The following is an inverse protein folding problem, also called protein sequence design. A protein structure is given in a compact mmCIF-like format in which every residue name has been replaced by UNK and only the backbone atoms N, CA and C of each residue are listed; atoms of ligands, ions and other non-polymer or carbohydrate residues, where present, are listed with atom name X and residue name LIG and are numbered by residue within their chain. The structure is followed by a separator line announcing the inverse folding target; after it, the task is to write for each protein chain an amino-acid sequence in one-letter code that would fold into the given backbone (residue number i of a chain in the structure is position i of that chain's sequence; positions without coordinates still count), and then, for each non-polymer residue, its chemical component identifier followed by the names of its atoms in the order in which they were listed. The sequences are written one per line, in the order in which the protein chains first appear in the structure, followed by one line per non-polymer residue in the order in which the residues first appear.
data_IF_351442718349
#
_entry.id   IF_351442718349
#
_cell.length_a   1.000
_cell.length_b   1.000
_cell.length_c   1.000
_cell.angle_alpha   90.00
_cell.angle_beta   90.00
_cell.angle_gamma   90.00
#
_symmetry.space_group_name_H-M   'P 1'
#
loop_
_entity.id
_entity.type
_entity.pdbx_description
1 polymer ?
#
# COMPACT_ATOMS: atom_id res chain seq x y z
N UNK A 1 42.22 65.48 -31.02
CA UNK A 1 42.32 63.96 -30.37
C UNK A 1 41.85 63.51 -28.45
N UNK A 2 40.57 63.04 -29.12
CA UNK A 2 39.77 62.56 -27.55
C UNK A 2 40.20 61.92 -26.71
N UNK A 3 40.24 61.83 -25.40
CA UNK A 3 40.71 61.04 -24.55
C UNK A 3 39.36 60.35 -24.00
N UNK A 4 39.46 59.59 -23.72
CA UNK A 4 38.18 58.79 -23.49
C UNK A 4 38.41 57.99 -22.05
N UNK A 5 38.02 58.34 -20.95
CA UNK A 5 38.05 57.98 -19.79
C UNK A 5 37.08 56.67 -19.63
N UNK A 6 37.43 55.18 -19.61
CA UNK A 6 36.86 54.00 -19.18
C UNK A 6 36.88 53.55 -18.24
N UNK A 7 35.15 53.50 -17.22
CA UNK A 7 35.44 53.64 -15.76
C UNK A 7 34.82 52.11 -15.60
N UNK A 8 35.38 51.04 -15.11
CA UNK A 8 35.37 49.33 -14.84
C UNK A 8 33.99 49.50 -13.31
N UNK A 9 32.31 49.41 -13.30
CA UNK A 9 31.68 49.32 -12.07
C UNK A 9 31.57 47.42 -12.28
N UNK A 10 32.25 47.14 -11.15
CA UNK A 10 32.55 46.16 -10.52
C UNK A 10 30.90 45.34 -10.28
N UNK A 11 30.00 44.89 -10.76
CA UNK A 11 28.40 43.57 -10.31
C UNK A 11 29.18 42.47 -9.21
N UNK A 12 29.22 42.95 -7.99
CA UNK A 12 29.16 41.84 -7.16
C UNK A 12 27.93 41.04 -6.68
N UNK A 13 27.46 39.86 -7.73
CA UNK A 13 26.57 39.07 -7.89
C UNK A 13 26.38 38.30 -6.22
N UNK A 14 25.44 38.58 -5.31
CA UNK A 14 25.29 38.04 -4.37
C UNK A 14 24.27 36.74 -5.01
N UNK A 15 25.48 35.32 -4.50
CA UNK A 15 24.71 33.86 -5.39
C UNK A 15 23.68 33.65 -3.44
N UNK A 16 22.51 33.90 -3.70
CA UNK A 16 21.82 33.13 -2.54
C UNK A 16 21.72 32.11 -2.26
N UNK A 17 22.75 30.95 -1.56
CA UNK A 17 22.56 29.82 -1.28
C UNK A 17 21.17 29.69 -0.89
N UNK A 18 19.97 29.14 -1.48
CA UNK A 18 18.91 28.87 -0.60
C UNK A 18 18.95 27.49 -0.33
N UNK A 19 18.99 27.45 1.10
CA UNK A 19 19.29 26.29 2.00
C UNK A 19 17.46 25.32 1.65
N UNK A 20 17.95 24.64 0.72
CA UNK A 20 16.44 23.66 0.78
C UNK A 20 16.10 22.90 1.72
N UNK A 21 15.15 23.67 2.45
CA UNK A 21 14.56 22.66 3.58
C UNK A 21 14.66 21.51 3.29
N UNK A 22 15.07 20.66 4.58
CA UNK A 22 15.35 19.39 4.53
C UNK A 22 13.90 18.72 4.31
N UNK A 23 13.92 17.46 3.72
CA UNK A 23 12.49 16.73 3.40
C UNK A 23 11.97 16.40 4.88
N UNK A 24 11.10 16.30 5.27
CA UNK A 24 10.17 15.51 6.55
C UNK A 24 10.93 14.24 6.63
N UNK A 25 10.73 13.44 7.38
CA UNK A 25 11.19 12.00 7.28
C UNK A 25 10.50 10.90 7.56
N UNK A 26 10.58 9.59 6.39
CA UNK A 26 9.28 8.89 6.62
C UNK A 26 9.38 8.22 7.68
N UNK A 27 10.42 7.61 8.38
CA UNK A 27 10.48 6.33 9.37
C UNK A 27 10.76 6.98 11.02
N UNK A 28 10.18 6.91 11.78
CA UNK A 28 10.08 7.39 13.58
C UNK A 28 12.04 7.63 13.72
N UNK A 29 12.38 6.57 13.56
CA UNK A 29 13.65 6.78 13.93
C UNK A 29 14.58 7.64 13.03
N UNK A 30 13.99 8.01 12.51
CA UNK A 30 14.79 9.21 11.37
C UNK A 30 14.34 10.67 12.28
N UNK A 31 13.27 10.78 12.45
CA UNK A 31 12.76 11.97 13.41
C UNK A 31 13.59 12.56 14.41
N UNK A 32 13.93 13.89 14.48
CA UNK A 32 14.70 14.48 15.78
C UNK A 32 14.15 14.18 17.17
N UNK A 33 15.03 14.69 18.03
CA UNK A 33 13.41 14.77 19.16
C UNK A 33 12.80 16.35 19.07
N UNK A 34 11.73 15.46 20.04
CA UNK A 34 10.89 16.93 20.01
C UNK A 34 11.14 17.87 21.35
N UNK A 35 11.11 18.72 21.00
CA UNK A 35 10.94 20.33 21.92
C UNK A 35 10.01 19.78 23.00
N UNK A 36 10.14 20.22 24.61
CA UNK A 36 9.39 20.13 25.24
C UNK A 36 8.02 20.68 24.66
N UNK A 37 8.73 21.92 24.24
CA UNK A 37 7.38 23.07 24.09
C UNK A 37 6.58 22.58 23.35
N UNK A 38 6.88 21.77 22.06
CA UNK A 38 6.47 21.53 20.98
C UNK A 38 5.50 20.30 21.15
N UNK A 39 5.86 19.15 22.31
CA UNK A 39 5.11 18.05 22.93
C UNK A 39 4.15 18.66 23.74
N UNK A 40 4.53 20.11 24.89
CA UNK A 40 3.28 20.88 25.52
C UNK A 40 2.49 21.29 24.70
N UNK A 41 2.92 21.52 23.46
CA UNK A 41 1.53 22.18 22.62
C UNK A 41 0.13 20.88 21.60
N UNK A 42 1.83 20.10 21.59
CA UNK A 42 0.73 18.87 21.49
C UNK A 42 -0.25 18.40 22.24
N UNK A 43 0.48 17.99 23.53
CA UNK A 43 -0.76 17.41 24.93
C UNK A 43 -1.82 18.48 24.35
N UNK A 44 -1.36 19.69 24.85
CA UNK A 44 -2.70 20.90 25.18
C UNK A 44 -3.51 20.99 23.44
N UNK A 45 -2.94 20.86 22.65
CA UNK A 45 -4.03 21.02 21.29
C UNK A 45 -5.33 19.60 21.63
N UNK A 46 -4.75 18.78 21.52
CA UNK A 46 -5.19 17.63 21.36
C UNK A 46 -6.06 16.80 22.14
N UNK A 47 -5.77 17.64 23.89
CA UNK A 47 -6.55 16.58 24.95
C UNK A 47 -5.12 15.42 25.32
N UNK A 48 -4.08 15.38 24.70
CA UNK A 48 -3.61 14.04 25.22
C UNK A 48 -3.11 13.58 26.38
N UNK A 49 -3.85 12.53 26.51
CA UNK A 49 -3.53 11.54 27.76
C UNK A 49 -2.37 10.73 27.50
N UNK A 50 -1.09 11.77 28.27
CA UNK A 50 0.58 11.41 27.69
C UNK A 50 0.84 9.88 28.62
N UNK A 51 0.18 9.48 29.64
CA UNK A 51 0.44 8.49 30.62
C UNK A 51 -0.21 7.46 29.79
N UNK A 52 -1.07 7.46 29.24
CA UNK A 52 -1.48 5.94 28.29
C UNK A 52 -0.92 5.79 27.34
N UNK A 53 -0.34 6.25 26.36
CA UNK A 53 0.72 6.47 25.71
C UNK A 53 2.44 6.41 26.57
N UNK A 54 2.52 5.90 27.39
CA UNK A 54 3.88 5.29 27.96
C UNK A 54 4.50 6.83 28.97
N UNK A 55 4.14 7.80 28.91
CA UNK A 55 4.61 9.00 29.24
C UNK A 55 5.07 9.89 28.35
N UNK A 56 5.45 11.10 28.56
CA UNK A 56 6.36 11.88 27.72
C UNK A 56 7.31 11.54 27.36
N UNK A 57 7.58 11.13 25.81
CA UNK A 57 8.60 10.79 25.41
C UNK A 57 9.15 11.93 24.57
N UNK A 58 10.47 12.29 24.25
CA UNK A 58 10.24 13.31 23.32
C UNK A 58 11.70 13.01 22.20
N UNK A 59 12.51 11.39 22.35
CA UNK A 59 13.50 11.06 21.02
C UNK A 59 13.44 9.67 21.25
N UNK A 60 12.78 8.69 21.60
CA UNK A 60 12.78 6.93 21.37
C UNK A 60 11.62 6.71 20.42
N UNK A 61 11.74 6.69 19.46
CA UNK A 61 10.58 6.40 18.60
C UNK A 61 10.33 5.26 18.80
N UNK A 62 10.63 4.11 20.05
CA UNK A 62 9.94 2.90 20.07
C UNK A 62 8.70 3.11 21.85
N UNK A 63 8.39 4.45 21.83
CA UNK A 63 7.62 4.55 23.04
C UNK A 63 6.36 5.61 21.99
N UNK A 64 4.99 4.89 22.26
CA UNK A 64 3.63 5.47 21.63
C UNK A 64 3.35 7.07 21.76
N UNK A 65 3.81 7.60 22.73
CA UNK A 65 3.67 9.31 22.60
C UNK A 65 4.66 9.71 21.89
N UNK A 66 5.70 9.63 21.39
CA UNK A 66 6.93 9.21 20.45
C UNK A 66 6.52 9.70 19.43
N UNK A 67 5.46 8.40 19.36
CA UNK A 67 5.18 8.06 17.84
C UNK A 67 3.96 8.85 17.82
N UNK A 68 3.17 9.58 18.62
CA UNK A 68 2.10 10.22 17.84
C UNK A 68 2.67 11.67 17.69
N UNK A 69 3.51 12.31 18.54
CA UNK A 69 3.94 13.23 18.28
C UNK A 69 5.00 13.45 16.94
N UNK A 70 5.15 12.79 16.52
CA UNK A 70 6.02 12.20 14.98
C UNK A 70 4.80 12.64 14.00
N UNK A 71 3.70 11.88 14.27
CA UNK A 71 2.64 11.44 13.45
C UNK A 71 1.75 13.25 13.42
N UNK A 72 1.76 13.89 14.68
CA UNK A 72 0.93 15.51 14.66
C UNK A 72 2.23 16.20 14.15
N UNK A 73 3.60 16.47 14.26
CA UNK A 73 4.27 16.88 13.26
C UNK A 73 4.43 16.84 11.88
N UNK A 74 4.05 16.05 11.44
CA UNK A 74 4.39 15.59 10.38
C UNK A 74 2.98 16.41 9.48
N UNK A 75 1.51 16.35 10.62
CA UNK A 75 0.45 17.02 10.07
C UNK A 75 0.69 18.66 10.22
N UNK A 76 1.22 19.26 11.27
CA UNK A 76 1.60 20.48 11.16
C UNK A 76 2.40 21.26 10.18
N UNK A 77 3.76 20.20 10.30
CA UNK A 77 4.61 20.88 9.29
C UNK A 77 4.30 20.50 7.80
N UNK A 78 3.80 19.62 6.98
CA UNK A 78 3.47 19.23 5.99
C UNK A 78 2.39 20.57 5.09
N UNK A 79 3.78 20.87 3.86
CA UNK A 79 3.75 21.57 2.91
C UNK A 79 2.81 21.45 1.40
N UNK A 80 2.15 21.99 0.93
CA UNK A 80 1.45 21.40 -0.04
C UNK A 80 1.46 22.49 -1.13
N UNK A 81 1.64 22.35 -2.33
CA UNK A 81 1.69 23.04 -3.60
C UNK A 81 0.31 23.50 -3.49
N UNK A 82 -0.08 24.49 -3.94
CA UNK A 82 -1.32 25.31 -4.48
C UNK A 82 -1.70 24.57 -5.93
N UNK A 83 -3.39 24.22 -6.31
CA UNK A 83 -3.56 24.14 -7.62
C UNK A 83 -3.21 22.74 -7.88
N UNK A 84 -2.65 21.78 -7.48
CA UNK A 84 -2.16 20.19 -7.79
C UNK A 84 -3.77 19.57 -7.74
N UNK A 85 -3.89 19.12 -8.93
CA UNK A 85 -5.04 18.51 -9.38
C UNK A 85 -4.88 16.98 -9.39
N UNK A 86 -5.92 16.03 -9.07
CA UNK A 86 -5.66 14.78 -9.16
C UNK A 86 -7.09 14.37 -8.50
N UNK A 87 -7.28 13.34 -9.11
CA UNK A 87 -9.00 12.34 -9.17
C UNK A 87 -9.01 12.28 -7.50
N UNK A 88 -8.30 12.30 -6.41
CA UNK A 88 -8.85 11.81 -4.60
C UNK A 88 -8.07 13.34 -3.87
N UNK A 89 -8.03 14.80 -4.89
CA UNK A 89 -7.88 16.00 -4.47
C UNK A 89 -9.52 16.72 -4.66
N UNK A 90 -10.34 16.52 -4.11
CA UNK A 90 -11.43 17.28 -3.79
C UNK A 90 -11.55 18.73 -2.99
N UNK A 91 -10.72 18.87 -2.11
CA UNK A 91 -10.73 20.34 -1.50
C UNK A 91 -11.90 20.17 0.12
N UNK A 92 -11.66 18.61 0.25
CA UNK A 92 -12.55 18.37 1.67
C UNK A 92 -11.91 18.97 2.88
N UNK A 93 -10.31 19.64 2.97
CA UNK A 93 -10.01 19.49 3.84
C UNK A 93 -8.75 20.86 2.96
N UNK A 94 -8.65 22.26 3.54
CA UNK A 94 -8.31 22.77 2.84
C UNK A 94 -6.50 22.68 2.99
N UNK A 95 -5.79 22.73 2.33
CA UNK A 95 -4.31 22.90 2.04
C UNK A 95 -3.57 23.10 3.50
N UNK A 96 -3.58 23.85 4.09
CA UNK A 96 -2.98 24.48 5.18
C UNK A 96 -3.48 24.60 6.24
N UNK A 97 -4.88 23.66 6.15
CA UNK A 97 -5.84 23.64 7.63
C UNK A 97 -5.42 22.16 8.36
N UNK A 98 -4.80 21.65 7.26
CA UNK A 98 -4.87 19.87 7.86
C UNK A 98 -4.84 20.05 9.90
N UNK A 99 -4.13 20.60 10.31
CA UNK A 99 -3.56 20.95 11.68
C UNK A 99 -4.83 21.36 12.66
N UNK A 100 -5.09 22.57 11.68
CA UNK A 100 -6.19 23.23 12.57
C UNK A 100 -7.62 22.24 12.15
N UNK A 101 -7.94 22.04 11.73
CA UNK A 101 -9.26 20.92 10.94
C UNK A 101 -8.92 20.13 12.05
N UNK A 102 -7.76 19.39 12.33
CA UNK A 102 -7.63 17.81 12.89
C UNK A 102 -7.77 18.33 15.06
N UNK A 103 -7.56 19.87 14.79
CA UNK A 103 -7.36 20.25 16.63
C UNK A 103 -8.77 20.33 16.86
N UNK A 104 -9.71 21.35 15.33
CA UNK A 104 -11.07 20.80 15.87
C UNK A 104 -11.96 19.94 15.79
N UNK A 105 -11.59 19.14 15.44
CA UNK A 105 -12.34 17.62 15.86
C UNK A 105 -11.63 17.05 16.64
N UNK A 106 -10.85 17.08 16.86
CA UNK A 106 -10.44 16.41 18.35
C UNK A 106 -10.71 17.06 20.03
N UNK A 107 -11.12 15.97 20.65
CA UNK A 107 -11.38 16.38 22.00
C UNK A 107 -10.91 15.53 22.62
N UNK A 108 -9.85 14.92 22.26
CA UNK A 108 -9.17 13.82 23.34
C UNK A 108 -8.16 12.91 22.30
N UNK A 109 -7.17 12.28 23.20
CA UNK A 109 -6.64 11.01 22.50
C UNK A 109 -6.06 10.82 23.64
N UNK A 110 -6.16 8.90 23.57
CA UNK A 110 -5.76 8.06 24.73
C UNK A 110 -5.22 7.08 24.02
N UNK A 111 -4.51 5.99 24.48
CA UNK A 111 -3.87 4.84 24.60
C UNK A 111 -5.18 4.08 24.64
N UNK A 112 -5.44 2.97 24.39
CA UNK A 112 -6.55 1.80 24.66
C UNK A 112 -6.04 0.40 23.74
N UNK A 113 -6.23 -1.14 24.69
CA UNK A 113 -6.23 -1.98 24.09
C UNK A 113 -7.61 -3.01 24.69
N UNK A 114 -8.70 -2.24 24.35
CA UNK A 114 -9.95 -2.91 24.21
C UNK A 114 -10.03 -3.58 22.68
N UNK A 115 -10.27 -3.12 21.84
CA UNK A 115 -10.61 -3.63 21.00
C UNK A 115 -9.07 -4.21 19.52
N UNK A 116 -9.15 -5.12 20.28
CA UNK A 116 -7.70 -5.82 19.79
C UNK A 116 -7.53 -5.89 17.95
N UNK A 117 -8.83 -5.80 17.87
CA UNK A 117 -9.26 -6.03 15.92
C UNK A 117 -9.00 -4.48 15.44
N UNK A 118 -9.52 -3.50 16.03
CA UNK A 118 -9.19 -1.77 15.54
C UNK A 118 -7.67 -1.36 15.47
N UNK A 119 -7.83 -0.63 14.60
CA UNK A 119 -6.31 0.51 14.86
C UNK A 119 -6.83 1.31 15.60
N UNK A 120 -7.99 2.25 15.57
CA UNK A 120 -8.05 3.14 16.28
C UNK A 120 -9.96 3.50 16.47
N UNK A 121 -10.36 4.20 17.56
CA UNK A 121 -12.03 4.14 17.11
C UNK A 121 -12.35 5.66 17.57
N UNK A 122 -12.96 6.37 17.40
CA UNK A 122 -13.58 7.66 17.57
C UNK A 122 -15.29 7.62 18.25
N UNK A 123 -14.97 8.06 19.58
CA UNK A 123 -16.10 8.53 20.55
C UNK A 123 -16.38 9.58 20.74
N UNK A 124 -17.56 10.65 19.84
CA UNK A 124 -17.41 12.11 20.25
C UNK A 124 -16.72 12.83 20.27
N UNK A 125 -15.34 12.43 19.30
CA UNK A 125 -14.15 13.36 19.34
C UNK A 125 -13.26 12.46 20.44
N UNK A 126 -13.44 11.75 20.99
CA UNK A 126 -12.11 11.20 21.79
C UNK A 126 -11.85 10.26 20.84
N UNK A 127 -10.34 10.41 20.64
CA UNK A 127 -9.67 8.75 20.09
C UNK A 127 -8.93 7.78 20.75
N UNK A 128 -9.35 6.68 20.80
CA UNK A 128 -8.55 5.65 21.60
C UNK A 128 -7.74 4.86 20.34
N UNK A 129 -6.55 5.41 20.47
CA UNK A 129 -5.70 4.46 19.38
C UNK A 129 -5.07 3.11 20.28
N UNK A 130 -5.64 2.63 19.41
CA UNK A 130 -5.01 0.79 19.42
C UNK A 130 -4.03 -0.09 19.26
N UNK A 131 -4.20 -1.41 19.03
CA UNK A 131 -2.24 -1.51 19.06
C UNK A 131 -1.64 -2.00 17.70
N UNK A 132 -2.77 -1.97 16.80
CA UNK A 132 -2.70 -2.05 15.67
C UNK A 132 -2.27 -0.63 15.10
N UNK A 133 -2.23 0.73 15.55
CA UNK A 133 -1.91 1.93 15.72
C UNK A 133 -0.52 1.85 15.60
N UNK A 134 -0.01 1.58 16.62
CA UNK A 134 1.49 2.09 17.10
C UNK A 134 2.54 0.22 16.11
N UNK A 135 1.68 -0.64 15.00
CA UNK A 135 2.43 -1.29 14.47
C UNK A 135 2.52 -0.56 12.85
N UNK A 136 1.54 0.19 13.04
CA UNK A 136 1.21 1.04 11.69
C UNK A 136 3.08 1.74 11.21
N UNK A 137 3.23 1.89 9.85
CA UNK A 137 4.09 3.14 9.49
C UNK A 137 3.53 4.31 9.73
N UNK A 138 4.46 5.08 9.93
CA UNK A 138 4.39 6.40 10.20
C UNK A 138 3.04 7.09 9.39
N UNK A 139 3.37 6.94 8.20
CA UNK A 139 2.54 7.46 7.04
C UNK A 139 0.80 7.04 7.67
N UNK A 140 0.84 5.75 7.85
CA UNK A 140 -0.37 4.51 8.18
C UNK A 140 -1.19 5.31 9.21
N UNK A 141 -0.46 5.52 9.91
CA UNK A 141 -0.64 6.44 11.62
C UNK A 141 -1.49 7.84 11.43
N UNK A 142 -0.27 8.54 10.70
CA UNK A 142 -0.84 10.10 10.54
C UNK A 142 -2.76 10.23 9.43
N UNK A 143 -2.40 9.15 8.52
CA UNK A 143 -4.07 8.77 7.74
C UNK A 143 -4.94 8.37 9.00
N UNK A 144 -4.29 7.75 10.22
CA UNK A 144 -5.65 6.78 11.14
C UNK A 144 -5.73 8.05 12.15
N UNK A 145 -5.02 8.97 12.05
CA UNK A 145 -5.72 10.00 12.42
C UNK A 145 -6.51 10.79 12.38
N UNK A 146 -6.30 11.68 10.89
CA UNK A 146 -6.69 12.23 10.06
C UNK A 146 -8.54 11.64 9.97
N UNK A 147 -8.24 10.64 9.59
CA UNK A 147 -9.46 8.91 9.43
C UNK A 147 -10.72 9.07 10.72
N UNK A 148 -9.83 9.05 12.13
CA UNK A 148 -11.01 9.24 12.71
C UNK A 148 -10.90 10.34 13.33
N UNK A 149 -10.50 11.86 12.90
CA UNK A 149 -11.20 13.11 13.24
C UNK A 149 -12.07 13.35 12.84
N UNK A 150 -12.52 12.43 11.41
CA UNK A 150 -13.42 12.88 10.17
C UNK A 150 -14.79 12.30 11.30
N UNK A 151 -14.81 11.61 11.98
CA UNK A 151 -15.94 10.32 13.03
C UNK A 151 -16.76 11.44 13.53
N UNK A 152 -15.92 12.16 13.86
CA UNK A 152 -16.39 13.62 14.75
C UNK A 152 -17.40 14.61 14.51
N UNK A 153 -17.39 14.76 12.95
CA UNK A 153 -18.52 15.49 11.89
C UNK A 153 -19.57 14.21 11.94
N UNK A 154 -19.57 13.49 12.32
CA UNK A 154 -20.60 12.30 12.64
C UNK A 154 -21.34 11.07 11.04
N UNK A 155 -19.82 11.35 10.72
CA UNK A 155 -19.59 10.34 9.29
C UNK A 155 -19.25 9.21 10.00
N UNK A 156 -19.96 8.37 9.49
CA UNK A 156 -20.03 6.80 10.02
C UNK A 156 -20.05 6.09 9.00
N UNK A 157 -19.00 4.86 8.78
CA UNK A 157 -18.91 3.58 7.97
C UNK A 157 -20.28 3.04 8.16
N UNK A 158 -20.30 1.84 6.60
CA UNK A 158 -21.50 1.50 6.32
C UNK A 158 -20.71 -0.36 5.84
N UNK A 159 -21.55 -1.26 5.75
CA UNK A 159 -21.16 -2.63 5.92
C UNK A 159 -20.46 -2.57 4.21
N UNK A 160 -19.58 -3.34 4.06
CA UNK A 160 -18.88 -3.48 2.79
C UNK A 160 -19.44 -4.24 1.74
N UNK A 161 -19.63 -3.70 0.57
CA UNK A 161 -20.35 -4.52 -0.66
C UNK A 161 -19.06 -5.58 -1.39
N UNK A 162 -17.81 -5.22 -0.81
CA UNK A 162 -16.65 -5.21 -1.88
C UNK A 162 -15.30 -5.65 -1.20
N UNK A 163 -14.27 -6.08 -1.36
CA UNK A 163 -13.11 -6.59 -1.00
C UNK A 163 -13.02 -7.10 0.14
N UNK A 164 -12.00 -7.25 1.38
CA UNK A 164 -11.71 -7.98 2.48
C UNK A 164 -12.80 -8.17 3.70
N UNK A 165 -13.40 -6.87 3.57
CA UNK A 165 -14.70 -7.21 4.92
C UNK A 165 -15.77 -7.03 4.03
N UNK A 166 -15.97 -7.58 2.91
CA UNK A 166 -17.41 -8.26 2.39
C UNK A 166 -18.26 -8.95 3.36
N UNK A 167 -19.55 -9.37 3.41
CA UNK A 167 -20.45 -10.58 4.08
C UNK A 167 -19.71 -10.30 5.42
N UNK A 168 -18.92 -9.20 5.91
CA UNK A 168 -18.63 -9.23 7.09
C UNK A 168 -19.77 -8.60 8.32
N UNK A 169 -20.64 -8.94 9.50
CA UNK A 169 -21.10 -8.04 10.07
C UNK A 169 -20.40 -6.80 10.71
N UNK A 170 -19.64 -6.12 10.36
CA UNK A 170 -19.10 -4.81 10.17
C UNK A 170 -19.05 -3.87 9.64
N UNK A 171 -19.15 -2.32 9.97
CA UNK A 171 -19.22 -1.21 9.29
C UNK A 171 -17.56 -0.69 8.95
N UNK A 172 -17.79 -0.65 7.69
CA UNK A 172 -16.10 -1.16 7.39
C UNK A 172 -15.68 0.10 6.00
N UNK A 173 -16.60 0.29 5.60
CA UNK A 173 -16.55 0.89 3.85
C UNK A 173 -17.48 2.15 3.92
N UNK A 174 -16.88 3.32 3.35
CA UNK A 174 -17.52 4.76 3.08
C UNK A 174 -18.66 4.28 1.57
N UNK A 175 -19.87 4.90 1.29
CA UNK A 175 -19.99 4.24 0.45
C UNK A 175 -19.95 4.80 -1.01
N UNK A 176 -19.59 6.27 -1.03
CA UNK A 176 -18.68 6.59 -1.82
C UNK A 176 -17.83 7.69 -1.64
N UNK A 177 -16.91 8.11 -2.64
CA UNK A 177 -16.09 9.43 -2.43
C UNK A 177 -16.52 10.90 -2.37
N UNK A 178 -17.53 10.74 -2.59
CA UNK A 178 -18.03 12.30 -2.78
C UNK A 178 -18.83 12.57 -1.35
N UNK A 179 -19.28 11.59 -0.83
CA UNK A 179 -19.57 11.77 0.68
C UNK A 179 -18.31 12.60 1.84
N UNK A 180 -17.23 12.30 1.19
CA UNK A 180 -16.39 13.06 2.12
C UNK A 180 -16.73 12.26 3.67
N UNK A 181 -16.82 10.69 3.85
CA UNK A 181 -16.23 10.06 5.07
C UNK A 181 -15.09 10.12 5.01
N UNK A 182 -15.17 9.04 6.54
CA UNK A 182 -13.39 9.18 7.20
C UNK A 182 -12.16 8.52 5.77
N UNK A 183 -12.82 7.79 5.17
CA UNK A 183 -11.45 7.24 3.96
C UNK A 183 -11.97 8.08 3.19
N UNK A 184 -12.81 9.04 2.91
CA UNK A 184 -12.56 10.02 1.68
C UNK A 184 -11.23 10.84 2.16
N UNK A 185 -11.20 11.74 3.28
CA UNK A 185 -10.51 12.79 3.56
C UNK A 185 -9.06 11.55 3.71
N UNK A 186 -9.03 10.67 4.59
CA UNK A 186 -7.95 10.31 4.58
C UNK A 186 -6.82 9.83 3.00
N UNK A 187 -7.81 9.37 1.95
CA UNK A 187 -7.00 9.18 1.06
C UNK A 187 -6.67 10.53 0.33
N UNK A 188 -7.43 11.51 0.27
CA UNK A 188 -6.96 13.25 0.20
C UNK A 188 -5.81 13.04 0.31
N UNK A 189 -5.70 13.24 1.70
CA UNK A 189 -4.14 13.57 2.19
C UNK A 189 -2.82 12.67 1.92
N UNK A 190 -3.57 11.29 1.41
CA UNK A 190 -2.43 10.26 0.68
C UNK A 190 -2.14 10.99 -0.58
N UNK A 191 -3.45 11.54 -1.12
CA UNK A 191 -3.00 11.74 -3.05
C UNK A 191 -2.21 13.43 -2.49
N UNK A 192 -2.29 14.10 -2.14
CA UNK A 192 -1.77 15.60 -1.62
C UNK A 192 -0.58 15.30 -1.19
N UNK A 193 -0.18 14.72 -0.53
CA UNK A 193 1.08 14.01 0.16
C UNK A 193 2.00 13.50 -1.66
N UNK A 194 1.16 12.84 -2.31
CA UNK A 194 2.08 12.42 -3.34
C UNK A 194 2.16 13.68 -4.18
N UNK A 195 0.93 14.10 -4.85
CA UNK A 195 1.17 15.11 -5.73
C UNK A 195 1.58 16.15 -5.32
N UNK A 196 0.90 16.85 -4.35
CA UNK A 196 1.13 18.56 -3.91
C UNK A 196 2.52 18.39 -3.17
N UNK A 197 3.17 17.61 -2.32
CA UNK A 197 3.57 17.77 -1.33
C UNK A 197 4.73 18.00 -1.49
N UNK A 198 5.78 19.44 -0.46
CA UNK A 198 6.88 19.74 -1.67
C UNK A 198 7.68 19.41 -0.36
N UNK A 199 7.35 19.08 0.94
CA UNK A 199 8.63 19.06 2.19
C UNK A 199 8.70 17.21 2.49
N UNK A 200 8.67 16.64 1.96
CA UNK A 200 7.74 15.00 1.73
C UNK A 200 9.25 14.18 1.62
N UNK A 201 10.00 13.70 2.24
CA UNK A 201 10.66 12.65 1.41
C UNK A 201 10.21 11.49 0.24
N UNK A 202 10.98 11.93 -0.59
CA UNK A 202 10.27 11.44 -1.69
C UNK A 202 9.62 9.45 -1.53
N UNK A 203 10.40 8.67 -0.46
CA UNK A 203 9.71 7.42 -0.17
C UNK A 203 8.37 7.54 0.81
N UNK A 204 8.28 8.81 1.78
CA UNK A 204 6.54 8.98 1.94
C UNK A 204 5.88 9.64 0.66
N UNK A 205 5.96 9.56 -0.33
CA UNK A 205 5.50 10.77 -1.55
C UNK A 205 5.07 9.37 -2.31
N UNK A 206 5.91 8.00 -2.11
CA UNK A 206 5.74 6.96 -2.82
C UNK A 206 4.53 6.17 -2.32
N UNK A 207 5.05 5.51 -0.75
CA UNK A 207 4.20 5.47 -0.02
C UNK A 207 2.52 6.00 0.22
N UNK A 208 2.38 7.28 0.01
CA UNK A 208 1.60 7.63 -0.16
C UNK A 208 0.45 7.40 -1.27
N UNK A 209 1.28 7.41 -2.20
CA UNK A 209 0.40 6.83 -3.39
C UNK A 209 -0.33 5.75 -3.38
N UNK A 210 0.95 4.48 -2.87
CA UNK A 210 0.44 3.54 -2.77
C UNK A 210 -0.79 3.03 -2.15
N UNK A 211 -0.48 3.19 -0.56
CA UNK A 211 -1.39 3.77 0.37
C UNK A 211 -2.52 3.83 -0.01
N UNK A 212 -3.07 5.27 -0.97
CA UNK A 212 -3.56 5.72 -1.28
C UNK A 212 -4.75 4.71 -2.49
N UNK A 213 -3.97 3.74 -3.57
CA UNK A 213 -4.65 3.03 -4.46
C UNK A 213 -5.18 1.96 -3.61
N UNK A 214 -4.05 1.16 -2.90
CA UNK A 214 -4.63 0.10 -2.12
C UNK A 214 -5.52 0.31 -1.69
N UNK A 215 -6.10 1.20 -0.74
CA UNK A 215 -7.50 1.45 0.23
C UNK A 215 -8.51 1.82 -0.50
N UNK A 216 -8.17 2.81 -1.39
CA UNK A 216 -9.41 3.39 -2.30
C UNK A 216 -9.90 2.18 -3.26
N UNK A 217 -9.07 0.83 -3.53
CA UNK A 217 -9.89 0.00 -3.94
C UNK A 217 -10.68 -1.21 -3.52
N UNK A 218 -10.73 -1.09 -1.78
CA UNK A 218 -11.47 -1.40 -1.00
C UNK A 218 -12.40 -1.16 0.08
N UNK A 219 -12.34 0.10 0.11
CA UNK A 219 -12.80 1.14 1.22
C UNK A 219 -14.04 1.57 0.95
N UNK A 220 -14.31 1.44 0.03
CA UNK A 220 -15.47 2.13 -0.98
C UNK A 220 -16.48 1.11 -1.34
N UNK A 221 -17.67 1.24 -1.07
CA UNK A 221 -18.89 0.77 -1.86
C UNK A 221 -18.77 1.24 -3.35
N UNK A 222 -18.57 2.15 -3.49
CA UNK A 222 -18.43 2.60 -5.23
C UNK A 222 -16.76 2.89 -5.14
N UNK A 223 -16.13 2.38 -5.91
CA UNK A 223 -14.64 3.15 -6.18
C UNK A 223 -14.86 3.75 -6.73
N UNK A 224 -13.70 5.40 -6.33
CA UNK A 224 -13.87 6.49 -7.13
C UNK A 224 -12.74 6.41 -8.18
N UNK A 225 -12.35 5.05 -8.10
CA UNK A 225 -10.84 4.99 -9.48
C UNK A 225 -10.98 3.55 -10.10
N UNK A 226 -10.82 3.79 -10.90
CA UNK A 226 -11.00 2.72 -12.41
C UNK A 226 -10.01 1.63 -12.51
N UNK A 227 -9.83 0.54 -12.28
CA UNK A 227 -9.19 -0.64 -12.56
C UNK A 227 -8.85 -0.69 -13.93
N UNK A 228 -7.57 -0.99 -14.34
CA UNK A 228 -7.28 -2.13 -15.41
C UNK A 228 -6.51 -2.97 -15.15
N UNK A 229 -5.95 -4.09 -15.87
CA UNK A 229 -5.49 -5.48 -15.67
C UNK A 229 -4.22 -4.41 -16.64
N UNK A 230 -2.79 -4.97 -15.72
CA UNK A 230 -1.20 -4.97 -16.41
C UNK A 230 -0.87 -6.35 -15.87
N UNK A 231 0.68 -6.35 -16.17
CA UNK A 231 1.31 -7.03 -16.08
C UNK A 231 2.73 -6.64 -15.58
N UNK A 232 3.39 -7.04 -14.27
CA UNK A 232 4.59 -6.94 -13.80
C UNK A 232 5.72 -7.89 -14.61
N UNK A 233 6.81 -8.15 -15.24
CA UNK A 233 7.70 -8.67 -15.31
C UNK A 233 9.23 -8.55 -14.89
N UNK A 234 9.81 -9.19 -14.55
CA UNK A 234 10.97 -9.21 -13.42
C UNK A 234 12.36 -9.83 -14.94
N UNK A 235 12.89 -9.06 -15.27
CA UNK A 235 13.74 -9.29 -16.02
C UNK A 235 15.63 -9.44 -15.69
N UNK A 236 15.73 -10.34 -15.93
CA UNK A 236 17.08 -10.86 -15.32
C UNK A 236 18.20 -9.67 -14.89
N UNK A 237 18.57 -8.65 -16.11
CA UNK A 237 19.48 -8.07 -15.92
C UNK A 237 19.10 -6.66 -15.90
N UNK A 238 17.73 -6.51 -15.67
CA UNK A 238 16.95 -4.65 -15.83
C UNK A 238 16.20 -4.66 -14.93
N UNK A 239 15.58 -5.63 -14.15
CA UNK A 239 14.97 -5.48 -13.20
C UNK A 239 13.07 -5.44 -13.44
N UNK A 240 12.03 -4.94 -12.96
CA UNK A 240 10.91 -4.96 -12.95
C UNK A 240 10.86 -4.28 -14.58
N UNK A 241 9.78 -5.09 -15.31
CA UNK A 241 9.17 -4.39 -16.55
C UNK A 241 7.40 -4.38 -16.49
N UNK A 242 7.15 -3.49 -16.59
CA UNK A 242 5.45 -2.70 -16.64
C UNK A 242 4.76 -3.32 -18.01
N UNK A 243 3.86 -4.04 -18.43
CA UNK A 243 3.14 -4.14 -19.67
C UNK A 243 2.02 -3.90 -19.05
N UNK A 244 1.41 -2.38 -19.32
CA UNK A 244 0.27 -1.49 -19.33
C UNK A 244 -0.80 -2.26 -20.58
N UNK A 245 -0.84 -3.07 -21.44
CA UNK A 245 -1.43 -3.36 -22.08
C UNK A 245 -1.14 -2.40 -23.37
N UNK A 246 -0.82 -0.91 -23.31
CA UNK A 246 -0.24 -0.48 -24.63
C UNK A 246 1.48 0.26 -24.56
N UNK A 247 1.65 0.22 -23.19
CA UNK A 247 3.66 0.22 -23.58
C UNK A 247 3.86 -0.65 -22.61
N UNK A 248 5.29 -0.84 -23.10
CA UNK A 248 6.36 -1.84 -22.38
C UNK A 248 7.29 -0.88 -21.64
N UNK A 249 7.42 -0.42 -20.16
CA UNK A 249 7.56 0.41 -19.25
C UNK A 249 8.70 -0.24 -18.25
N UNK A 250 10.25 0.28 -18.52
CA UNK A 250 10.85 0.13 -17.49
C UNK A 250 10.86 0.87 -15.56
N UNK A 251 10.69 -0.29 -15.05
CA UNK A 251 10.47 0.29 -13.59
C UNK A 251 11.76 0.15 -12.83
N UNK A 252 11.48 1.10 -11.69
CA UNK A 252 13.01 0.92 -10.93
C UNK A 252 12.75 -0.50 -9.61
N UNK A 253 14.05 -1.06 -10.00
CA UNK A 253 14.12 -1.92 -9.08
C UNK A 253 14.71 -2.31 -8.36
N UNK A 254 14.89 -3.23 -7.24
CA UNK A 254 15.43 -3.51 -5.44
C UNK A 254 16.08 -4.49 -5.87
N UNK A 255 17.63 -4.37 -5.05
CA UNK A 255 18.18 -5.11 -4.70
C UNK A 255 17.36 -6.70 -3.43
N UNK A 256 16.08 -6.20 -3.20
CA UNK A 256 15.65 -7.21 -2.29
C UNK A 256 15.00 -8.36 -2.97
N UNK A 257 15.59 -9.82 -2.93
CA UNK A 257 15.78 -10.90 -3.52
C UNK A 257 14.42 -11.68 -3.18
N UNK A 258 13.73 -11.39 -3.78
CA UNK A 258 11.99 -12.61 -3.61
C UNK A 258 11.43 -12.86 -4.58
N UNK A 259 10.01 -13.14 -4.47
CA UNK A 259 9.04 -13.89 -5.29
C UNK A 259 8.27 -12.36 -5.69
N UNK A 260 7.91 -12.05 -7.04
CA UNK A 260 7.08 -10.91 -7.71
C UNK A 260 5.89 -11.36 -7.06
N UNK A 261 4.94 -10.56 -6.63
CA UNK A 261 3.71 -10.74 -5.91
C UNK A 261 2.62 -9.61 -6.47
N UNK A 262 1.52 -10.24 -6.88
CA UNK A 262 0.18 -9.13 -6.72
C UNK A 262 0.03 -8.48 -5.17
N UNK A 263 -0.16 -7.00 -5.51
CA UNK A 263 -0.78 -6.37 -4.02
C UNK A 263 -1.76 -6.05 -4.67
N UNK A 264 -3.03 -4.79 -3.42
CA UNK A 264 -4.12 -4.23 -3.45
C UNK A 264 -3.54 -3.16 -4.60
N UNK A 265 -2.52 -2.31 -4.83
CA UNK A 265 -2.25 -1.56 -5.18
C UNK A 265 -0.81 -1.57 -6.18
N UNK A 266 -0.89 -2.79 -6.37
CA UNK A 266 0.08 -3.27 -7.73
C UNK A 266 1.08 -4.56 -7.67
N UNK A 267 2.47 -4.24 -7.56
CA UNK A 267 3.21 -5.46 -7.07
C UNK A 267 4.50 -5.25 -5.99
N UNK A 268 4.77 -6.16 -5.10
CA UNK A 268 5.84 -6.40 -4.61
C UNK A 268 6.72 -7.47 -4.38
N UNK A 269 8.11 -7.25 -4.05
CA UNK A 269 8.93 -8.66 -4.05
C UNK A 269 8.61 -9.11 -2.75
N UNK A 270 8.74 -10.48 -2.40
CA UNK A 270 8.18 -10.64 -1.39
C UNK A 270 9.30 -12.43 -1.02
N UNK A 271 9.80 -12.19 0.35
CA UNK A 271 10.59 -13.28 0.52
C UNK A 271 10.67 -14.47 1.62
N UNK A 272 9.03 -14.26 2.22
CA UNK A 272 8.44 -15.23 3.23
C UNK A 272 8.32 -14.35 4.08
N UNK A 273 8.96 -13.02 4.59
CA UNK A 273 9.32 -12.77 6.17
C UNK A 273 9.03 -10.98 5.93
N UNK A 274 9.42 -10.40 4.95
CA UNK A 274 9.45 -9.12 4.50
C UNK A 274 8.74 -8.56 2.94
N UNK A 275 8.39 -7.87 2.89
CA UNK A 275 7.44 -6.88 1.34
C UNK A 275 7.89 -6.22 0.96
N UNK A 276 8.53 -5.89 -0.18
CA UNK A 276 9.02 -4.21 -0.67
C UNK A 276 8.58 -4.03 -2.19
N UNK A 277 7.66 -3.10 -1.64
CA UNK A 277 6.79 -2.61 -2.38
C UNK A 277 7.50 -2.03 -3.97
N UNK A 278 6.88 -2.59 -5.11
CA UNK A 278 7.16 -1.68 -6.67
C UNK A 278 6.23 -0.91 -6.79
N UNK A 279 6.64 1.03 -6.91
CA UNK A 279 6.25 1.45 -7.32
C UNK A 279 5.54 1.49 -9.09
N UNK A 280 4.64 1.25 -9.77
CA UNK A 280 4.70 1.41 -10.85
C UNK A 280 4.23 2.50 -11.73
N UNK A 281 4.06 3.47 -11.08
CA UNK A 281 3.22 4.80 -11.52
C UNK A 281 4.49 5.70 -12.02
N UNK A 282 5.30 6.71 -10.77
CA UNK A 282 6.55 7.02 -10.81
C UNK A 282 7.90 6.57 -10.94
N UNK A 283 9.15 7.14 -11.83
CA UNK A 283 10.75 6.95 -11.71
C UNK A 283 10.77 8.05 -11.10
N UNK A 284 11.22 7.70 -9.50
CA UNK A 284 11.71 8.64 -8.75
C UNK A 284 13.03 8.82 -8.58
N UNK A 285 14.07 8.14 -9.08
CA UNK A 285 15.37 7.74 -9.17
C UNK A 285 15.32 6.72 -8.42
N UNK A 286 17.02 6.56 -7.83
CA UNK A 286 17.32 5.08 -6.72
C UNK A 286 17.03 5.78 -5.53
N UNK A 287 15.78 4.91 -5.32
CA UNK A 287 15.50 5.08 -4.30
C UNK A 287 15.84 3.82 -2.82
N UNK A 288 15.93 4.55 -1.77
CA UNK A 288 15.68 3.18 -0.53
C UNK A 288 14.56 2.18 -1.01
N UNK A 289 14.78 0.57 -1.21
CA UNK A 289 13.45 0.07 -0.98
C UNK A 289 12.21 0.27 -0.10
N UNK A 290 11.19 0.62 -0.35
CA UNK A 290 10.28 1.00 -0.31
C UNK A 290 9.47 -0.29 0.73
N UNK A 291 9.60 -0.04 1.96
CA UNK A 291 9.11 -1.38 2.61
C UNK A 291 7.27 -1.12 2.65
N UNK A 292 6.98 -2.51 2.31
CA UNK A 292 5.73 -2.79 1.89
C UNK A 292 4.89 -3.12 3.06
N UNK A 293 4.70 -1.98 3.83
CA UNK A 293 3.80 -1.79 5.04
C UNK A 293 2.20 -1.09 5.30
N UNK A 294 1.66 -1.72 3.98
CA UNK A 294 0.29 -1.66 3.43
C UNK A 294 -0.42 -2.89 2.51
N UNK A 295 0.52 -3.54 2.05
CA UNK A 295 -0.10 -4.94 1.72
C UNK A 295 -0.18 -6.00 2.92
N UNK A 296 -1.11 -6.64 2.63
CA UNK A 296 -1.01 -7.86 3.70
C UNK A 296 -0.27 -8.71 4.06
N UNK A 297 1.16 -8.32 3.11
CA UNK A 297 2.07 -9.66 3.16
C UNK A 297 3.21 -9.00 4.31
N UNK A 298 3.19 -8.09 4.81
CA UNK A 298 3.70 -7.63 6.44
C UNK A 298 2.55 -7.29 7.56
N UNK A 299 1.03 -6.92 7.67
CA UNK A 299 0.58 -6.38 8.38
C UNK A 299 0.09 -7.56 9.13
N UNK A 300 0.06 -9.39 8.69
CA UNK A 300 -0.55 -9.85 9.55
C UNK A 300 0.47 -11.19 10.26
N UNK A 301 1.45 -10.36 10.71
CA UNK A 301 2.02 -11.03 11.78
C UNK A 301 2.80 -12.57 10.88
N UNK A 302 3.42 -13.02 9.95
CA UNK A 302 3.60 -14.20 9.37
C UNK A 302 4.76 -15.07 10.02
N UNK A 303 5.52 -14.04 10.70
CA UNK A 303 6.43 -14.85 11.49
C UNK A 303 5.86 -15.98 12.27
N UNK A 304 4.71 -15.85 12.96
CA UNK A 304 4.35 -16.77 13.57
C UNK A 304 3.84 -17.99 12.53
N UNK A 305 4.26 -18.03 11.81
CA UNK A 305 3.47 -19.07 10.53
C UNK A 305 5.07 -20.19 10.32
N UNK A 306 6.05 -19.82 10.77
CA UNK A 306 7.21 -20.30 10.44
C UNK A 306 7.62 -20.40 9.09
N UNK A 307 8.19 -21.03 8.31
CA UNK A 307 8.17 -21.16 6.85
C UNK A 307 7.47 -20.92 5.87
N UNK A 308 7.15 -20.72 5.16
CA UNK A 308 5.97 -20.15 4.15
C UNK A 308 7.06 -20.64 2.57
N UNK A 309 5.69 -22.10 2.02
CA UNK A 309 5.94 -22.20 0.36
C UNK A 309 5.41 -21.06 -0.35
N UNK A 310 3.98 -20.70 0.16
CA UNK A 310 3.68 -19.35 -0.80
C UNK A 310 2.81 -18.57 0.06
N UNK A 311 2.34 -17.32 -0.29
CA UNK A 311 1.74 -16.20 0.42
C UNK A 311 0.86 -15.56 -1.13
N UNK A 312 -0.51 -15.38 -0.83
CA UNK A 312 -1.25 -15.04 -2.13
C UNK A 312 -2.43 -13.75 -1.78
N UNK A 313 -2.17 -12.87 -2.35
CA UNK A 313 -3.80 -12.15 -2.34
C UNK A 313 -4.49 -11.95 -3.58
N UNK A 314 -5.68 -12.41 -3.58
CA UNK A 314 -6.72 -12.52 -4.57
C UNK A 314 -8.15 -12.32 -4.28
N UNK A 315 -8.52 -12.06 -5.25
CA UNK A 315 -10.29 -11.91 -5.61
C UNK A 315 -11.10 -12.92 -6.00
N UNK A 316 -12.15 -13.31 -5.83
CA UNK A 316 -12.92 -14.29 -6.10
C UNK A 316 -14.54 -13.42 -5.85
N UNK A 317 -14.78 -13.34 -6.76
CA UNK A 317 -16.65 -12.72 -6.40
C UNK A 317 -16.77 -11.30 -5.83
N UNK A 318 -16.02 -10.25 -6.27
CA UNK A 318 -15.54 -9.31 -5.54
C UNK A 318 -14.94 -9.24 -4.06
N UNK A 319 -15.10 -10.63 -3.05
CA UNK A 319 -14.27 -10.64 -1.89
C UNK A 319 -12.93 -10.93 -1.76
N UNK A 320 -12.20 -10.51 -1.35
CA UNK A 320 -10.31 -10.25 -0.98
C UNK A 320 -10.43 -11.35 -0.01
N UNK A 321 -9.44 -12.33 -0.46
CA UNK A 321 -8.97 -13.12 0.41
C UNK A 321 -6.91 -12.97 0.25
N UNK A 322 -6.62 -13.47 1.62
CA UNK A 322 -5.07 -13.86 1.50
C UNK A 322 -5.29 -14.90 2.05
N UNK A 323 -4.17 -16.04 1.34
CA UNK A 323 -4.08 -17.19 1.81
C UNK A 323 -2.55 -17.72 1.85
N UNK A 324 -2.24 -18.27 2.62
CA UNK A 324 -0.58 -18.99 3.21
C UNK A 324 -0.58 -20.35 2.72
N UNK A 325 0.09 -21.23 2.17
CA UNK A 325 0.68 -22.38 2.27
C UNK A 325 2.24 -22.68 3.27
N UNK A 326 1.95 -23.54 4.10
CA UNK A 326 3.29 -23.28 5.14
C UNK A 326 3.98 -24.61 4.69
N UNK A 327 5.59 -24.39 5.01
CA UNK A 327 6.38 -25.26 4.58
C UNK A 327 5.62 -26.88 5.39
N UNK A 328 5.25 -26.74 6.38
CA UNK A 328 4.57 -28.16 7.09
C UNK A 328 3.06 -28.23 5.99
N UNK A 329 3.19 -27.86 4.88
CA UNK A 329 1.75 -28.05 3.81
C UNK A 329 0.81 -27.58 4.40
N UNK A 330 0.44 -26.83 5.26
CA UNK A 330 -0.96 -26.31 5.56
C UNK A 330 -1.48 -25.20 4.92
N UNK A 331 -2.61 -25.22 4.51
CA UNK A 331 -3.84 -24.22 4.22
C UNK A 331 -3.86 -23.06 5.13
N UNK A 332 -3.89 -21.58 5.44
CA UNK A 332 -4.22 -20.93 6.02
C UNK A 332 -4.81 -19.65 5.32
N UNK A 333 -6.09 -19.36 5.72
CA UNK A 333 -6.99 -18.22 5.21
C UNK A 333 -6.98 -17.26 6.57
N UNK A 334 -6.53 -15.42 6.10
CA UNK A 334 -6.96 -14.39 6.88
C UNK A 334 -8.00 -14.22 7.08
N UNK A 335 -8.39 -14.17 8.36
CA UNK A 335 -10.28 -13.53 8.50
C UNK A 335 -10.33 -12.22 8.63
N UNK A 336 -10.43 -11.24 8.05
CA UNK A 336 -10.72 -9.90 8.16
C UNK A 336 -11.07 -9.56 9.49
N UNK A 337 -12.13 -9.85 9.63
CA UNK A 337 -13.39 -9.48 10.08
C UNK A 337 -12.67 -9.30 11.98
N UNK A 338 -11.94 -10.94 11.91
CA UNK A 338 -11.82 -11.46 13.25
C UNK A 338 -10.11 -10.71 13.56
N UNK A 339 -9.38 -10.08 12.53
CA UNK A 339 -8.08 -9.29 12.55
C UNK A 339 -7.11 -10.74 13.16
N UNK A 340 -7.26 -12.31 12.44
CA UNK A 340 -6.21 -13.20 12.80
C UNK A 340 -6.91 -14.42 11.51
N UNK A 341 -5.48 -15.39 11.73
CA UNK A 341 -5.68 -16.05 11.13
C UNK A 341 -6.44 -17.16 11.40
N UNK A 342 -7.34 -17.51 10.74
CA UNK A 342 -8.22 -19.38 10.80
C UNK A 342 -7.10 -20.45 11.12
N UNK A 343 -7.75 -21.38 11.65
CA UNK A 343 -7.21 -22.37 12.37
C UNK A 343 -6.26 -23.05 10.76
N UNK A 344 -5.77 -23.53 10.93
CA UNK A 344 -4.47 -24.08 9.92
C UNK A 344 -5.50 -25.48 9.41
N UNK A 345 -5.66 -25.73 7.91
CA UNK A 345 -5.97 -27.22 7.37
C UNK A 345 -5.12 -27.85 6.79
N UNK A 346 -4.74 -29.17 7.19
CA UNK A 346 -3.62 -30.01 6.72
C UNK A 346 -3.75 -30.53 5.21
N UNK A 347 -3.44 -30.12 4.34
CA UNK A 347 -3.37 -30.37 2.63
C UNK A 347 -3.32 -31.75 2.39
N UNK A 348 -4.29 -32.29 1.77
CA UNK A 348 -3.72 -33.80 1.42
C UNK A 348 -3.28 -34.05 0.28
N UNK A 349 -2.35 -33.38 -0.43
CA UNK A 349 -1.57 -32.74 -1.91
C UNK A 349 -0.81 -32.17 -1.46
N UNK A 350 0.69 -32.54 -2.00
CA UNK A 350 1.80 -32.07 -2.05
C UNK A 350 2.00 -30.72 -2.85
N UNK A 351 1.77 -29.25 -2.10
CA UNK A 351 2.25 -28.11 -3.33
C UNK A 351 3.57 -28.18 -3.78
N UNK A 352 3.40 -28.20 -4.97
CA UNK A 352 4.63 -27.60 -5.54
C UNK A 352 5.14 -26.48 -6.33
N UNK A 353 3.60 -25.82 -6.34
CA UNK A 353 3.33 -24.04 -7.00
C UNK A 353 1.96 -23.75 -6.62
N UNK A 354 1.67 -22.47 -6.62
CA UNK A 354 0.73 -21.82 -7.03
C UNK A 354 0.45 -21.20 -7.52
N UNK A 355 -0.79 -20.80 -8.11
CA UNK A 355 -1.07 -19.45 -9.04
C UNK A 355 -2.38 -18.64 -9.00
N UNK A 356 -2.68 -17.73 -9.75
CA UNK A 356 -3.59 -16.67 -9.37
C UNK A 356 -4.90 -16.99 -10.69
N UNK A 357 -4.11 -17.71 -11.95
CA UNK A 357 -4.38 -17.25 -12.82
C UNK A 357 -4.19 -18.96 -13.75
N UNK A 358 -5.47 -19.42 -14.41
CA UNK A 358 -4.74 -20.61 -14.54
C UNK A 358 -4.73 -20.19 -16.60
N UNK A 359 -3.84 -21.11 -17.45
CA UNK A 359 -3.92 -21.01 -18.77
C UNK A 359 -5.27 -20.76 -19.72
N UNK A 360 -6.22 -20.98 -19.33
CA UNK A 360 -7.47 -20.89 -19.50
C UNK A 360 -8.47 -19.46 -19.20
N UNK A 361 -7.40 -18.59 -18.83
CA UNK A 361 -7.84 -17.01 -18.21
C UNK A 361 -9.25 -17.56 -17.01
N UNK A 362 -9.09 -18.48 -16.32
CA UNK A 362 -10.12 -18.77 -14.75
C UNK A 362 -9.07 -17.70 -13.82
N UNK A 363 -9.69 -17.04 -13.13
CA UNK A 363 -9.22 -16.36 -11.88
C UNK A 363 -9.45 -17.12 -10.46
N UNK A 364 -8.74 -17.15 -9.33
CA UNK A 364 -9.41 -17.46 -8.41
C UNK A 364 -7.36 -17.38 -7.26
N UNK A 365 -7.40 -18.49 -6.50
CA UNK A 365 -6.25 -19.33 -6.00
C UNK A 365 -6.15 -21.01 -6.25
N UNK A 366 -5.23 -21.05 -6.46
CA UNK A 366 -4.64 -23.04 -7.02
C UNK A 366 -3.31 -23.19 -6.71
N UNK A 367 -3.62 -24.38 -6.22
CA UNK A 367 -3.05 -25.25 -6.06
C UNK A 367 -2.36 -26.49 -6.62
N UNK A 368 -1.06 -26.53 -7.39
CA UNK A 368 -0.34 -27.71 -8.16
C UNK A 368 -0.01 -28.49 -7.53
N UNK A 369 -0.33 -29.67 -7.96
CA UNK A 369 0.68 -30.83 -7.07
C UNK A 369 0.46 -32.20 -8.19
N UNK A 370 1.64 -32.24 -8.57
CA UNK A 370 2.26 -33.21 -9.82
C UNK A 370 1.80 -32.81 -10.62
N UNK A 371 1.10 -31.80 -11.34
CA UNK A 371 0.70 -30.86 -12.16
C UNK A 371 -0.86 -31.06 -12.56
N UNK A 372 -1.81 -31.66 -11.75
CA UNK A 372 -2.87 -31.38 -11.16
C UNK A 372 -3.57 -30.14 -10.64
N UNK A 373 -4.07 -29.72 -11.12
CA UNK A 373 -4.77 -28.28 -10.69
C UNK A 373 -6.05 -28.18 -9.54
N UNK A 374 -6.05 -27.76 -8.57
CA UNK A 374 -6.87 -27.55 -7.64
C UNK A 374 -7.01 -26.04 -7.04
N UNK A 375 -8.89 -25.99 -7.24
CA UNK A 375 -9.06 -24.87 -6.64
C UNK A 375 -9.20 -24.25 -5.13
N UNK A 376 -8.87 -23.39 -4.51
CA UNK A 376 -9.44 -23.19 -3.32
C UNK A 376 -10.44 -22.32 -3.10
N UNK A 377 -10.91 -22.86 -2.00
CA UNK A 377 -12.16 -21.96 -1.34
C UNK A 377 -12.12 -20.95 -0.42
N UNK A 378 -11.83 -19.72 0.11
CA UNK A 378 -11.05 -19.02 0.73
C UNK A 378 -11.99 -18.90 2.04
N UNK A 379 -13.52 -18.85 1.81
CA UNK A 379 -14.35 -18.70 2.97
C UNK A 379 -14.19 -20.05 4.40
N UNK A 380 -13.72 -21.63 3.48
CA UNK A 380 -13.72 -22.29 4.28
C UNK A 380 -12.24 -23.14 4.37
N UNK A 381 -11.78 -23.18 3.52
CA UNK A 381 -10.22 -23.50 3.10
C UNK A 381 -10.42 -25.05 2.25
N UNK A 382 -11.40 -25.45 1.71
CA UNK A 382 -11.41 -26.66 1.06
C UNK A 382 -11.27 -26.28 -0.32
N UNK A 383 -10.13 -27.41 -0.65
CA UNK A 383 -9.02 -27.67 -1.59
C UNK A 383 -10.31 -28.34 -2.62
N UNK A 384 -10.21 -28.49 -3.53
CA UNK A 384 -11.41 -29.01 -4.70
C UNK A 384 -10.52 -29.32 -6.07
N UNK A 385 -10.24 -30.36 -6.84
CA UNK A 385 -9.57 -30.63 -8.02
C UNK A 385 -10.61 -30.31 -9.57
N UNK A 386 -10.14 -29.34 -10.22
CA UNK A 386 -10.31 -28.74 -11.00
C UNK A 386 -11.11 -29.80 -12.57
N UNK A 387 -9.64 -30.93 -12.10
CA UNK A 387 -10.06 -31.93 -13.33
C UNK A 387 -8.93 -31.42 -14.28
N UNK A 388 -7.94 -29.90 -14.12
CA UNK A 388 -7.17 -29.64 -15.12
C UNK A 388 -5.65 -29.99 -14.66
N UNK A 389 -4.55 -30.11 -16.08
CA UNK A 389 -3.60 -30.31 -15.94
C UNK A 389 -2.60 -29.06 -16.27
N UNK A 390 -1.66 -28.44 -15.08
CA UNK A 390 -0.68 -27.50 -15.39
C UNK A 390 0.38 -28.22 -16.15
N UNK A 391 0.58 -27.53 -17.43
CA UNK A 391 1.70 -27.60 -18.26
C UNK A 391 3.44 -27.13 -17.53
N UNK A 392 4.31 -28.54 -17.28
CA UNK A 392 5.58 -28.34 -16.86
C UNK A 392 6.25 -27.64 -17.38
N UNK A 393 5.86 -27.28 -18.31
CA UNK A 393 6.97 -26.05 -19.21
C UNK A 393 6.58 -24.04 -18.68
N UNK A 394 5.13 -24.26 -18.07
CA UNK A 394 4.82 -23.18 -17.91
C UNK A 394 5.27 -22.64 -16.58
N UNK A 395 5.84 -21.48 -16.05
CA UNK A 395 6.14 -20.54 -15.05
C UNK A 395 5.07 -20.02 -14.11
N UNK A 396 4.10 -19.34 -15.00
CA UNK A 396 3.26 -18.53 -14.81
C UNK A 396 2.69 -17.82 -15.83
N UNK A 397 1.47 -17.76 -14.88
CA UNK A 397 0.14 -17.12 -16.37
C UNK A 397 -0.65 -15.82 -15.54
N UNK A 398 -0.36 -14.45 -17.42
CA UNK A 398 -1.15 -13.51 -16.24
C UNK A 398 -2.28 -13.02 -17.67
N UNK A 399 -2.61 -12.27 -17.31
CA UNK A 399 -3.96 -11.41 -18.18
C UNK A 399 -3.41 -10.09 -18.32
N UNK A 400 -3.95 -9.67 -19.56
CA UNK A 400 -3.64 -8.37 -20.28
C UNK A 400 -4.45 -8.38 -21.46
N UNK A 401 -5.25 -7.22 -21.16
CA UNK A 401 -6.59 -6.76 -22.43
C UNK A 401 -7.37 -7.54 -22.74
N UNK A 402 -7.26 -8.86 -21.92
CA UNK A 402 -7.98 -10.18 -22.46
C UNK A 402 -7.21 -11.13 -23.20
N UNK A 403 -5.33 -10.75 -23.40
CA UNK A 403 -5.01 -12.11 -23.84
C UNK A 403 -4.72 -12.38 -22.41
N UNK A 404 -3.80 -14.24 -23.04
CA UNK A 404 -3.16 -14.93 -21.77
C UNK A 404 -2.19 -15.16 -22.06
N UNK A 405 -0.79 -14.44 -21.20
CA UNK A 405 0.22 -14.59 -21.24
C UNK A 405 0.65 -15.30 -20.58
N UNK A 406 1.62 -16.17 -21.11
CA UNK A 406 2.57 -17.37 -20.54
C UNK A 406 3.84 -17.54 -20.05
N UNK A 407 4.49 -17.12 -19.19
CA UNK A 407 5.87 -16.87 -18.66
C UNK A 407 6.17 -18.89 -19.01
N UNK A 408 7.57 -19.23 -19.68
CA UNK A 408 7.46 -20.52 -19.36
C UNK A 408 8.82 -20.77 -18.96
N UNK A 409 9.50 -21.96 -18.76
CA UNK A 409 10.76 -22.13 -18.13
C UNK A 409 11.69 -21.88 -19.04
N UNK A 410 11.83 -21.70 -20.33
CA UNK A 410 12.84 -21.10 -21.21
C UNK A 410 12.79 -19.07 -21.28
N UNK A 411 12.25 -18.80 -19.84
CA UNK A 411 12.21 -17.00 -19.69
C UNK A 411 11.62 -16.60 -20.19
N UNK A 412 10.79 -17.00 -21.96
CA UNK A 412 10.13 -16.12 -22.16
C UNK A 412 8.55 -16.14 -22.17
N UNK A 413 7.84 -14.69 -22.49
CA UNK A 413 7.00 -14.62 -22.38
C UNK A 413 6.48 -14.78 -23.83
N UNK A 414 5.02 -15.66 -23.58
CA UNK A 414 3.99 -16.13 -24.82
C UNK A 414 2.62 -15.63 -24.46
N UNK A 415 2.21 -15.11 -25.71
CA UNK A 415 0.58 -15.21 -25.87
C UNK A 415 0.28 -15.81 -26.47
N UNK A 416 -0.79 -16.88 -25.46
CA UNK A 416 -1.82 -17.75 -26.49
C UNK A 416 -2.80 -17.74 -26.43
N UNK A 417 -2.96 -18.10 -27.75
CA UNK A 417 -4.47 -17.69 -28.18
C UNK A 417 -5.36 -18.79 -28.69
N UNK A 418 -6.81 -18.74 -28.61
CA UNK A 418 -7.99 -18.71 -28.76
C UNK A 418 -7.61 -20.21 -29.06
N UNK A 419 -7.00 -20.31 -30.26
CA UNK A 419 -6.61 -22.02 -30.48
C UNK A 419 -5.96 -23.21 -30.14
N UNK A 420 -5.30 -22.38 -28.90
CA UNK A 420 -4.64 -22.75 -27.77
C UNK A 420 -3.07 -22.77 -28.90
N UNK A 421 -2.44 -22.26 -29.70
CA UNK A 421 -1.49 -22.15 -30.02
C UNK A 421 -0.61 -20.58 -29.57
N UNK A 422 0.89 -20.26 -29.36
CA UNK A 422 1.13 -19.55 -28.70
C UNK A 422 2.03 -18.91 -29.80
N UNK A 423 2.29 -17.97 -29.66
CA UNK A 423 3.48 -16.95 -30.13
C UNK A 423 4.22 -16.04 -29.39
N UNK A 424 5.74 -15.99 -29.74
CA UNK A 424 6.40 -14.74 -28.42
C UNK A 424 5.53 -13.41 -28.31
N UNK A 425 5.52 -12.98 -27.26
CA UNK A 425 4.79 -11.53 -26.87
C UNK A 425 5.73 -10.37 -26.71
N UNK A 426 6.92 -11.01 -26.44
CA UNK A 426 8.18 -10.09 -26.05
C UNK A 426 9.77 -10.57 -25.92
N UNK A 427 10.17 -9.64 -26.40
CA UNK A 427 11.65 -10.44 -27.14
C UNK A 427 12.71 -10.43 -25.31
N UNK A 428 12.23 -10.11 -23.99
CA UNK A 428 13.14 -10.26 -23.46
C UNK A 428 12.93 -11.25 -22.80
N UNK A 429 13.93 -11.49 -21.62
CA UNK A 429 14.28 -12.92 -20.55
C UNK A 429 13.68 -12.37 -19.23
N UNK A 430 12.70 -13.38 -18.40
CA UNK A 430 12.22 -12.89 -17.86
C UNK A 430 12.30 -14.17 -16.34
N UNK A 431 12.32 -13.74 -15.01
CA UNK A 431 12.58 -14.96 -14.06
C UNK A 431 11.24 -14.88 -13.59
N UNK A 432 9.98 -14.52 -13.71
CA UNK A 432 8.57 -13.95 -13.11
C UNK A 432 7.98 -13.19 -13.74
N UNK A 433 6.14 -13.51 -13.49
CA UNK A 433 6.03 -12.50 -13.75
C UNK A 433 4.54 -12.77 -13.11
N UNK A 434 3.81 -11.08 -12.91
CA UNK A 434 2.17 -11.58 -12.20
C UNK A 434 1.36 -10.23 -12.61
N UNK A 435 0.33 -10.68 -12.97
CA UNK A 435 -1.04 -9.76 -12.88
C UNK A 435 -1.34 -9.01 -11.84
N UNK A 436 -0.95 -7.20 -12.35
CA UNK A 436 -1.53 -6.17 -11.37
C UNK A 436 -2.46 -5.45 -11.58
N UNK A 437 -3.36 -4.71 -10.80
CA UNK A 437 -3.66 -4.04 -10.83
C UNK A 437 -3.42 -2.44 -11.16
N UNK A 438 -4.02 -2.07 -12.01
CA UNK A 438 -3.24 0.02 -12.26
C UNK A 438 -4.27 0.15 -12.30
N UNK A 439 -4.27 1.51 -11.59
CA UNK A 439 -5.36 2.44 -10.99
C UNK A 439 -5.43 3.80 -12.12
N UNK A 440 -6.60 4.47 -12.41
CA UNK A 440 -6.52 5.60 -12.54
C UNK A 440 -5.85 6.80 -11.86
N UNK A 441 -5.86 6.76 -10.37
CA UNK A 441 -5.87 7.98 -9.50
C UNK A 441 -4.23 8.76 -9.99
N UNK A 442 -3.89 8.03 -10.37
CA UNK A 442 -1.97 8.29 -10.78
C UNK A 442 -1.92 8.05 -12.08
N UNK A 443 -1.26 9.04 -12.74
CA UNK A 443 -0.93 8.67 -13.91
C UNK A 443 0.69 7.72 -13.51
N UNK A 444 0.81 6.87 -14.54
CA UNK A 444 1.37 5.81 -15.00
C UNK A 444 2.56 6.62 -15.61
N UNK A 445 3.70 7.11 -15.49
CA UNK A 445 4.91 7.96 -16.51
C UNK A 445 6.21 7.00 -16.95
#
# INVERSE_FOLDING_TARGET
MKLATMGLLGALAFATIQASAADMPYADKDFACITQQQAQKYTSDFEVDVNSFGGVELCNSNVDSKKLFNDLQIIEQGQFAVGASNLLIKGYVPADQYYAWMKSQTRGMNRGNDVPYATAYNRWGYFTMQDGWAKLSTLGRVGTVIHEARHTAGYRHYPCNQGPYMGANLDGCDQNYAQAGSHAIEMEYYARVSVAGQNFHPVYKAMARLMAMGRTNFVFNQSPIQKREAVVALEDSHGPVLFDGTNKLQREGTDFVGRLKRTSFGAAIFNGLQAVALDLYELNGSHPSINDDYSYFKLLGMSQMGSLKDFEEYDRNQKRYVAVVTGSNQLVTYNFPRGAWNSPSQLQITVDRTATTLPTGEQGYFLISNGDVYSVNGDNQQVTSVGKKWDAQVQSVALLGGKTLVLKNDGMIYQRNTDGSESAFDGGKYTQMVNVPLYDAFEVK
#
